data_IF_500876220917
#
_entry.id   IF_500876220917
#
_cell.length_a   1.000
_cell.length_b   1.000
_cell.length_c   1.000
_cell.angle_alpha   90.00
_cell.angle_beta   90.00
_cell.angle_gamma   90.00
#
_symmetry.space_group_name_H-M   'P 1'
#
loop_
_entity.id
_entity.type
_entity.pdbx_description
1 polymer ?
#
# COMPACT_ATOMS: atom_id res chain seq x y z
N UNK A 1 -13.79 8.63 10.46
CA UNK A 1 -14.69 7.45 10.33
C UNK A 1 -14.15 6.83 11.50
N UNK A 2 -15.66 6.35 12.14
CA UNK A 2 -16.18 5.49 13.60
C UNK A 2 -16.17 4.20 13.56
N UNK A 3 -17.40 3.60 11.83
CA UNK A 3 -17.12 2.58 11.33
C UNK A 3 -16.73 2.43 10.23
N UNK A 4 -16.95 0.63 9.62
CA UNK A 4 -16.34 0.69 8.00
C UNK A 4 -17.96 1.80 7.35
N UNK A 5 -19.29 1.41 8.11
CA UNK A 5 -20.65 2.05 7.54
C UNK A 5 -20.07 3.25 7.17
N UNK A 6 -19.69 4.51 7.70
CA UNK A 6 -19.34 5.21 7.74
C UNK A 6 -19.12 5.85 5.95
N UNK A 7 -18.13 4.97 5.63
CA UNK A 7 -17.31 4.85 4.42
C UNK A 7 -18.53 4.86 2.96
N UNK A 8 -19.99 4.55 3.31
CA UNK A 8 -20.89 4.26 2.29
C UNK A 8 -21.78 5.62 2.02
N UNK A 9 -21.31 6.56 2.97
CA UNK A 9 -22.10 8.28 2.60
C UNK A 9 -21.09 8.92 2.67
N UNK A 10 -19.81 8.66 2.02
CA UNK A 10 -19.00 9.45 0.79
C UNK A 10 -18.95 9.35 0.31
N UNK A 11 -18.48 10.30 -1.05
CA UNK A 11 -18.85 10.45 -2.92
C UNK A 11 -17.77 9.67 -3.53
N UNK A 12 -16.41 9.88 -3.12
CA UNK A 12 -15.77 9.31 -4.12
C UNK A 12 -14.70 8.97 -3.08
N UNK A 13 -13.78 7.88 -3.06
CA UNK A 13 -12.81 7.16 -2.23
C UNK A 13 -11.78 7.29 -3.46
N UNK A 14 -10.19 7.63 -3.02
CA UNK A 14 -9.23 7.48 -3.03
C UNK A 14 -8.50 5.65 -2.32
N UNK A 15 -8.79 4.81 -2.96
CA UNK A 15 -7.69 3.25 -2.54
C UNK A 15 -6.65 3.20 -3.15
N UNK A 16 -5.39 3.40 -2.44
CA UNK A 16 -4.24 2.81 -2.82
C UNK A 16 -3.57 1.69 -2.02
N UNK A 17 -2.28 1.37 -2.78
CA UNK A 17 -1.39 0.34 -2.29
C UNK A 17 -0.38 1.40 -1.69
N UNK A 18 -0.57 1.18 -0.63
CA UNK A 18 0.12 2.25 0.75
C UNK A 18 1.94 1.51 0.77
N UNK A 19 2.22 0.33 0.70
CA UNK A 19 3.22 0.09 0.20
C UNK A 19 4.24 -0.09 -1.17
N UNK A 20 4.69 -1.12 -1.38
CA UNK A 20 5.60 -1.36 -2.62
C UNK A 20 4.77 -1.42 -3.73
N UNK A 21 5.60 -1.55 -5.21
CA UNK A 21 4.56 -2.10 -6.26
C UNK A 21 3.59 -2.74 -6.06
N UNK A 22 3.59 -3.84 -5.78
CA UNK A 22 2.48 -4.74 -5.95
C UNK A 22 0.98 -4.85 -5.10
N UNK A 23 1.10 -3.54 -4.20
CA UNK A 23 -0.16 -3.58 -3.59
C UNK A 23 -1.62 -2.96 -4.00
N UNK A 24 -1.16 -2.16 -4.97
CA UNK A 24 -2.17 -1.70 -6.19
C UNK A 24 -3.54 -2.90 -6.13
N UNK A 25 -2.73 -4.23 -6.26
CA UNK A 25 -3.37 -5.41 -6.71
C UNK A 25 -4.35 -5.91 -5.55
N UNK A 26 -3.49 -5.43 -4.53
CA UNK A 26 -3.86 -5.48 -2.72
C UNK A 26 -5.51 -4.70 -2.58
N UNK A 27 -5.52 -3.72 -3.45
CA UNK A 27 -6.18 -2.68 -2.84
C UNK A 27 -7.22 -2.47 -3.94
N UNK A 28 -7.47 -3.21 -5.06
CA UNK A 28 -8.85 -3.83 -5.82
C UNK A 28 -10.26 -4.44 -4.79
N UNK A 29 -9.66 -5.23 -3.81
CA UNK A 29 -11.02 -5.77 -2.87
C UNK A 29 -11.74 -4.76 -2.62
N UNK A 30 -10.65 -3.46 -1.78
CA UNK A 30 -11.53 -2.56 -1.04
C UNK A 30 -12.32 -1.54 -1.95
N UNK A 31 -11.72 -1.19 -3.30
CA UNK A 31 -12.33 -0.71 -4.19
C UNK A 31 -13.55 -1.10 -4.54
N UNK A 32 -13.65 -2.60 -5.05
CA UNK A 32 -14.70 -3.12 -5.24
C UNK A 32 -15.76 -3.02 -4.10
N UNK A 33 -15.38 -3.27 -2.90
CA UNK A 33 -16.13 -3.18 -1.80
C UNK A 33 -16.84 -1.79 -1.88
N UNK A 34 -16.19 -0.33 -1.55
CA UNK A 34 -16.56 0.83 -1.88
C UNK A 34 -17.36 1.00 -3.28
N UNK A 35 -17.35 0.70 -3.93
CA UNK A 35 -18.32 0.82 -5.29
C UNK A 35 -19.49 0.22 -5.20
N UNK A 36 -19.39 -1.31 -5.05
CA UNK A 36 -20.70 -1.73 -4.30
C UNK A 36 -21.68 -1.18 -3.41
N UNK A 37 -21.37 -0.51 -3.09
CA UNK A 37 -22.43 0.77 -2.07
C UNK A 37 -22.65 2.02 -2.69
N UNK A 38 -21.72 2.49 -3.84
CA UNK A 38 -22.11 3.36 -4.76
C UNK A 38 -20.68 4.23 -4.61
N UNK A 39 -19.66 4.06 -3.57
CA UNK A 39 -18.78 5.33 -4.01
C UNK A 39 -18.24 5.33 -5.47
N UNK A 40 -17.58 6.69 -5.38
CA UNK A 40 -16.75 6.56 -7.29
C UNK A 40 -15.32 5.89 -6.34
N UNK A 41 -14.39 4.93 -6.86
CA UNK A 41 -13.17 5.33 -6.93
C UNK A 41 -12.11 5.06 -7.86
N UNK A 42 -10.92 5.90 -7.09
CA UNK A 42 -10.04 5.93 -8.00
C UNK A 42 -8.83 5.02 -7.06
N UNK A 43 -8.58 4.39 -8.08
CA UNK A 43 -7.47 3.33 -7.67
C UNK A 43 -5.97 3.98 -7.45
N UNK A 44 -5.35 3.43 -7.06
CA UNK A 44 -3.84 3.98 -6.64
C UNK A 44 -2.57 3.23 -6.46
N UNK A 45 -1.76 3.61 -6.80
CA UNK A 45 -0.43 3.18 -5.43
C UNK A 45 0.62 4.05 -5.66
N UNK A 46 1.91 3.41 -4.55
CA UNK A 46 3.25 4.01 -4.90
C UNK A 46 3.87 3.89 -6.26
N UNK A 47 4.46 5.02 -6.63
CA UNK A 47 6.35 5.23 -7.64
C UNK A 47 7.28 4.36 -7.67
N UNK A 48 7.09 3.32 -6.84
CA UNK A 48 8.20 2.03 -6.50
C UNK A 48 8.24 1.05 -7.05
N UNK A 49 8.93 0.60 -7.76
CA UNK A 49 9.08 -0.61 -8.34
C UNK A 49 10.55 -1.50 -7.62
N UNK A 50 10.40 -3.03 -7.21
CA UNK A 50 11.70 -3.10 -6.87
C UNK A 50 13.01 -3.94 -7.40
N UNK A 51 14.09 -4.00 -7.26
CA UNK A 51 14.97 -4.54 -8.26
C UNK A 51 15.12 -6.16 -8.08
N UNK A 52 14.48 -6.27 -9.48
CA UNK A 52 15.19 -6.30 -10.70
C UNK A 52 13.84 -5.55 -11.50
N UNK A 53 12.63 -5.60 -11.55
CA UNK A 53 11.53 -4.75 -12.21
C UNK A 53 11.75 -3.14 -12.43
N UNK A 54 12.25 -2.73 -11.51
CA UNK A 54 13.11 -1.82 -12.07
C UNK A 54 14.92 -1.61 -12.32
N UNK A 55 15.42 -1.01 -13.71
CA UNK A 55 16.83 -0.69 -13.33
C UNK A 55 17.43 -0.57 -12.76
N UNK A 56 17.06 0.56 -11.79
CA UNK A 56 17.35 1.02 -10.93
C UNK A 56 16.56 1.10 -9.49
N UNK A 57 17.16 1.72 -8.11
CA UNK A 57 16.69 1.56 -7.28
C UNK A 57 15.43 2.31 -6.81
N UNK A 58 14.30 2.08 -6.60
CA UNK A 58 13.16 3.48 -6.50
C UNK A 58 12.96 4.20 -5.45
N UNK A 59 12.36 5.08 -4.98
CA UNK A 59 11.23 5.25 -6.23
C UNK A 59 11.58 5.88 -7.00
N UNK A 60 10.75 5.87 -8.09
CA UNK A 60 10.70 7.19 -8.73
C UNK A 60 9.70 8.35 -8.73
N UNK A 61 10.18 9.82 -9.31
CA UNK A 61 9.80 10.92 -9.30
C UNK A 61 8.94 11.03 -10.34
N UNK A 62 7.72 11.88 -10.14
CA UNK A 62 6.84 11.91 -11.54
C UNK A 62 7.32 13.11 -12.56
N UNK A 63 8.44 13.37 -11.94
CA UNK A 63 9.25 14.38 -13.11
C UNK A 63 10.37 13.47 -14.29
N UNK A 64 10.65 12.31 -13.83
CA UNK A 64 10.59 11.15 -14.77
C UNK A 64 9.84 10.61 -15.67
N UNK A 65 8.80 10.50 -15.39
CA UNK A 65 7.32 9.62 -15.55
C UNK A 65 6.62 10.59 -16.98
N UNK A 66 6.71 9.70 -17.59
CA UNK A 66 5.19 10.41 -19.47
C UNK A 66 4.30 9.73 -19.60
N UNK A 67 3.46 10.17 -20.38
CA UNK A 67 1.98 10.17 -20.54
C UNK A 67 1.23 9.63 -19.27
N UNK A 68 0.77 10.66 -18.49
CA UNK A 68 0.09 10.93 -17.28
C UNK A 68 -0.48 11.98 -17.10
N UNK A 69 -1.53 12.33 -16.79
CA UNK A 69 -2.08 13.67 -15.98
C UNK A 69 -1.51 14.21 -14.73
N UNK A 70 -1.04 15.26 -14.77
CA UNK A 70 -0.32 16.03 -13.63
C UNK A 70 -2.28 16.79 -12.79
N UNK A 71 -2.05 15.96 -11.67
CA UNK A 71 -3.03 16.23 -10.80
C UNK A 71 -2.50 17.54 -9.61
N UNK A 72 -1.14 17.02 -8.95
CA UNK A 72 -0.67 17.60 -8.13
C UNK A 72 0.80 17.15 -7.67
N UNK A 73 1.99 17.99 -7.12
CA UNK A 73 3.21 17.85 -7.44
C UNK A 73 3.60 16.22 -6.86
N UNK A 74 2.51 15.68 -6.23
CA UNK A 74 3.19 14.31 -6.01
C UNK A 74 1.93 13.18 -6.47
N UNK A 75 0.89 13.78 -6.79
CA UNK A 75 -0.18 12.90 -7.45
C UNK A 75 -0.10 12.91 -8.72
N UNK A 76 -0.30 12.16 -9.89
CA UNK A 76 -0.47 11.78 -11.14
C UNK A 76 -1.56 10.90 -11.68
N UNK A 77 -2.35 11.05 -12.41
CA UNK A 77 -3.25 9.95 -13.21
C UNK A 77 -2.89 9.32 -14.29
N UNK A 78 -2.31 7.78 -14.33
CA UNK A 78 -1.57 6.92 -15.22
C UNK A 78 -2.72 6.39 -15.91
N UNK A 79 -2.55 6.05 -17.22
CA UNK A 79 -2.85 5.25 -18.16
C UNK A 79 -2.03 3.85 -18.07
N UNK A 80 -2.43 3.37 -19.45
CA UNK A 80 -2.08 1.78 -19.68
C UNK A 80 -0.88 2.35 -20.78
N UNK A 81 -0.52 3.35 -21.28
CA UNK A 81 0.74 4.16 -21.68
C UNK A 81 1.99 4.78 -21.13
N UNK A 82 1.20 4.91 -19.60
CA UNK A 82 2.51 5.49 -18.71
C UNK A 82 3.36 4.91 -18.18
N UNK A 83 4.69 5.75 -18.50
CA UNK A 83 6.08 4.96 -18.00
C UNK A 83 6.88 5.71 -17.37
N UNK A 84 8.44 5.27 -17.51
CA UNK A 84 8.97 6.53 -17.05
C UNK A 84 10.07 6.75 -18.24
N UNK A 85 10.40 7.77 -18.02
CA UNK A 85 11.26 8.02 -19.33
C UNK A 85 12.62 7.14 -19.96
N UNK A 86 12.88 6.18 -19.04
CA UNK A 86 13.97 4.75 -19.48
C UNK A 86 12.86 3.58 -19.44
N UNK A 87 11.51 3.66 -19.58
CA UNK A 87 10.68 2.97 -20.24
C UNK A 87 10.32 1.82 -18.53
N UNK A 88 10.86 2.12 -17.70
CA UNK A 88 9.83 1.30 -16.15
C UNK A 88 8.11 1.10 -16.56
N UNK A 89 7.76 0.38 -16.42
CA UNK A 89 5.75 -0.12 -16.68
C UNK A 89 5.80 0.10 -15.03
N UNK A 90 4.94 0.78 -14.61
CA UNK A 90 4.75 0.64 -13.20
C UNK A 90 3.20 -0.61 -12.95
N UNK A 91 3.15 -1.16 -11.88
CA UNK A 91 2.20 -2.02 -11.79
C UNK A 91 0.66 -1.36 -11.83
N UNK A 92 0.88 -0.15 -11.66
CA UNK A 92 -0.75 0.76 -12.06
C UNK A 92 -0.52 0.86 -13.31
N UNK A 93 0.59 1.16 -14.29
CA UNK A 93 0.12 1.45 -15.47
C UNK A 93 -0.40 -0.06 -16.20
N UNK A 94 -0.01 -0.90 -15.85
CA UNK A 94 -0.38 -2.16 -16.00
C UNK A 94 -2.23 -2.47 -15.48
N UNK A 95 -2.37 -2.43 -14.35
CA UNK A 95 -3.99 -2.33 -13.71
C UNK A 95 -4.55 -1.10 -14.92
N UNK A 96 -4.00 -0.12 -14.76
CA UNK A 96 -4.64 0.95 -15.55
C UNK A 96 -5.31 0.38 -17.31
N UNK A 97 -3.94 -0.10 -17.55
CA UNK A 97 -4.15 -0.70 -19.05
C UNK A 97 -5.50 -1.95 -18.81
N UNK A 98 -5.53 -2.75 -18.05
CA UNK A 98 -6.49 -3.88 -17.93
C UNK A 98 -7.63 -3.19 -17.67
N UNK A 99 -8.11 -2.57 -16.85
CA UNK A 99 -9.51 -1.95 -16.71
C UNK A 99 -9.73 -1.00 -17.41
N UNK A 100 -8.99 -0.26 -18.13
CA UNK A 100 -9.20 0.91 -19.36
C UNK A 100 -9.53 2.04 -18.72
N UNK A 101 -9.14 2.12 -17.30
CA UNK A 101 -9.50 3.12 -15.86
C UNK A 101 -7.94 4.01 -16.12
N UNK A 102 -8.51 5.37 -15.12
CA UNK A 102 -7.14 5.65 -14.72
C UNK A 102 -6.87 5.45 -13.10
N UNK A 103 -5.51 5.14 -13.05
CA UNK A 103 -5.28 4.84 -11.85
C UNK A 103 -4.16 6.07 -11.32
N UNK A 104 -4.24 6.74 -10.16
CA UNK A 104 -3.53 7.44 -9.70
C UNK A 104 -1.99 7.13 -8.99
N UNK A 105 -0.44 7.44 -9.82
CA UNK A 105 0.67 7.14 -8.79
C UNK A 105 0.75 8.62 -7.91
N UNK A 106 1.49 8.25 -6.88
CA UNK A 106 1.54 8.82 -5.97
C UNK A 106 3.40 8.67 -5.72
N UNK A 107 4.00 9.87 -5.70
CA UNK A 107 5.40 10.08 -6.11
C UNK A 107 5.93 10.31 -4.16
N UNK A 108 6.51 9.42 -3.95
CA UNK A 108 6.98 8.98 -2.44
C UNK A 108 8.53 9.66 -2.11
N UNK A 109 8.89 9.81 -3.09
CA UNK A 109 10.45 10.15 -3.26
C UNK A 109 10.29 11.88 -2.50
N UNK A 110 9.34 12.46 -2.32
CA UNK A 110 9.67 13.63 -1.67
C UNK A 110 9.73 13.69 -0.08
N UNK A 111 9.36 12.64 0.45
CA UNK A 111 9.37 12.41 2.09
C UNK A 111 7.76 12.89 1.86
N UNK A 112 7.41 12.49 3.35
CA UNK A 112 6.22 13.06 4.06
C UNK A 112 6.09 14.29 3.52
N UNK A 113 6.51 15.28 4.53
CA UNK A 113 5.96 16.77 3.87
C UNK A 113 5.16 17.01 2.52
N UNK A 114 5.55 16.88 1.48
CA UNK A 114 5.74 17.31 -0.08
C UNK A 114 4.64 15.98 -0.43
N UNK A 115 4.49 14.71 0.32
CA UNK A 115 3.30 13.36 -0.06
C UNK A 115 2.17 13.93 0.55
N UNK A 116 1.96 14.55 1.72
CA UNK A 116 0.75 15.21 2.44
C UNK A 116 0.55 16.73 1.57
N UNK A 117 1.27 17.38 1.44
CA UNK A 117 0.71 18.89 0.32
C UNK A 117 0.35 18.07 -0.90
N UNK A 118 0.54 17.10 -1.46
CA UNK A 118 0.35 17.01 -3.21
C UNK A 118 -0.88 16.09 -2.99
N UNK A 119 -1.25 15.26 -1.90
CA UNK A 119 -2.05 14.25 -1.65
C UNK A 119 -3.14 14.88 -1.39
N UNK A 120 -2.91 16.18 -0.82
CA UNK A 120 -4.10 17.01 -0.10
C UNK A 120 -5.03 18.27 -0.98
N UNK A 121 -3.81 18.85 -2.17
CA UNK A 121 -4.47 19.02 -3.36
C UNK A 121 -4.82 18.33 -4.11
N UNK A 122 -4.80 16.96 -4.60
CA UNK A 122 -4.98 15.91 -5.14
C UNK A 122 -6.75 15.48 -4.49
N UNK A 123 -6.41 15.35 -3.57
CA UNK A 123 -8.23 15.08 -2.88
C UNK A 123 -8.93 16.35 -3.20
N UNK A 124 -8.40 17.59 -2.93
CA UNK A 124 -9.51 18.92 -3.23
C UNK A 124 -9.66 19.05 -4.88
N UNK A 125 -8.55 18.88 -5.55
CA UNK A 125 -8.77 18.32 -7.15
C UNK A 125 -9.79 17.47 -7.52
N UNK A 126 -10.08 16.30 -6.99
CA UNK A 126 -10.46 15.24 -7.59
C UNK A 126 -11.88 15.01 -6.60
N UNK A 127 -12.29 15.84 -5.76
CA UNK A 127 -13.04 15.98 -4.65
C UNK A 127 -13.01 14.50 -3.67
N UNK A 128 -12.18 14.02 -3.50
CA UNK A 128 -12.26 13.06 -2.61
C UNK A 128 -12.24 13.13 -1.21
N UNK A 129 -13.31 12.43 -0.61
CA UNK A 129 -13.63 12.71 0.68
C UNK A 129 -12.93 11.91 2.13
N UNK A 130 -12.60 10.22 1.23
CA UNK A 130 -12.03 9.22 1.83
C UNK A 130 -10.85 8.50 1.23
N UNK A 131 -9.85 8.53 1.93
CA UNK A 131 -8.65 7.92 1.40
C UNK A 131 -8.17 6.52 2.45
N UNK A 132 -8.13 5.19 1.67
CA UNK A 132 -7.77 4.13 2.13
C UNK A 132 -6.66 3.71 1.62
N UNK A 133 -5.63 3.65 2.61
CA UNK A 133 -3.77 3.16 2.59
C UNK A 133 -4.30 1.21 2.52
N UNK A 134 -4.15 0.99 1.64
CA UNK A 134 -3.93 -0.59 1.84
C UNK A 134 -2.57 -1.28 1.68
N UNK A 135 -2.09 -2.00 2.38
CA UNK A 135 -1.12 -2.78 3.13
C UNK A 135 -1.69 -4.44 2.56
N UNK A 136 -0.43 -4.70 1.68
CA UNK A 136 -0.78 -6.27 1.39
C UNK A 136 0.12 -7.71 1.96
N UNK A 137 -0.20 -7.73 3.94
CA UNK A 137 0.82 -8.27 4.69
C UNK A 137 0.04 -7.92 5.90
N UNK A 138 0.50 -6.58 6.76
CA UNK A 138 -0.02 -6.35 7.64
C UNK A 138 1.20 -5.80 8.83
N UNK A 139 2.29 -5.34 8.02
CA UNK A 139 4.11 -4.78 8.25
C UNK A 139 3.78 -3.21 8.76
N UNK A 140 2.48 -2.71 7.98
CA UNK A 140 1.97 -1.65 8.48
C UNK A 140 1.85 -1.40 10.11
N UNK A 141 1.25 -2.54 10.39
CA UNK A 141 0.68 -2.81 11.44
C UNK A 141 1.78 -2.95 12.94
N UNK A 142 3.42 -3.18 12.39
CA UNK A 142 4.41 -3.20 13.12
C UNK A 142 4.54 -1.95 14.35
N UNK A 143 4.91 -2.27 15.11
CA UNK A 143 5.23 -1.73 16.38
C UNK A 143 6.67 -1.32 15.94
N UNK A 144 7.47 -1.89 15.42
CA UNK A 144 8.96 -1.84 14.76
C UNK A 144 9.91 -2.65 15.30
N UNK A 145 9.65 -3.42 16.29
CA UNK A 145 10.69 -4.15 17.35
C UNK A 145 10.33 -5.91 16.52
N UNK A 146 9.50 -6.24 15.68
CA UNK A 146 9.62 -7.12 14.84
C UNK A 146 10.85 -7.06 14.42
N UNK A 147 11.39 -8.89 14.39
CA UNK A 147 13.29 -8.59 13.53
C UNK A 147 12.90 -9.04 12.27
N UNK A 148 11.76 -9.50 11.63
CA UNK A 148 11.55 -9.61 10.33
C UNK A 148 10.81 -8.77 9.24
N UNK A 149 10.96 -7.31 10.25
CA UNK A 149 10.63 -6.37 9.30
C UNK A 149 11.78 -5.48 8.25
N UNK A 150 11.63 -5.66 7.15
CA UNK A 150 12.73 -5.23 5.83
C UNK A 150 11.96 -3.75 5.00
N UNK A 151 10.84 -4.00 4.85
CA UNK A 151 10.18 -2.49 3.92
C UNK A 151 9.54 -1.90 4.97
N UNK A 152 9.94 -0.62 5.57
CA UNK A 152 8.84 -0.01 6.43
C UNK A 152 8.89 1.50 6.04
N UNK A 153 9.41 1.80 5.05
CA UNK A 153 10.22 3.00 4.19
C UNK A 153 8.71 3.39 3.79
N UNK A 154 8.45 2.49 2.67
CA UNK A 154 7.12 3.38 2.17
C UNK A 154 5.58 3.12 3.02
N UNK A 155 5.69 1.96 3.82
CA UNK A 155 4.46 2.23 4.78
C UNK A 155 3.98 3.18 5.92
N UNK A 156 5.56 3.83 6.47
CA UNK A 156 5.87 4.37 7.49
C UNK A 156 5.62 6.20 6.94
N UNK A 157 5.81 6.15 5.43
CA UNK A 157 5.56 7.60 4.71
C UNK A 157 3.84 7.80 4.43
N UNK A 158 3.48 6.65 4.07
CA UNK A 158 1.88 6.42 3.78
C UNK A 158 1.22 6.79 4.84
N UNK A 159 1.52 5.83 5.94
CA UNK A 159 0.76 6.20 7.11
C UNK A 159 0.82 7.41 8.07
N UNK A 160 1.91 8.06 7.99
CA UNK A 160 2.46 9.42 8.73
C UNK A 160 1.13 10.26 7.66
N UNK A 161 1.70 10.14 5.87
CA UNK A 161 0.45 10.88 5.36
C UNK A 161 -0.93 10.91 5.63
N UNK A 162 -0.78 9.83 5.54
CA UNK A 162 -2.64 9.72 5.54
C UNK A 162 -3.52 10.18 7.29
N UNK A 163 -2.28 9.78 8.31
CA UNK A 163 -2.73 10.89 9.40
C UNK A 163 -2.79 12.40 9.42
N UNK A 164 -1.85 12.69 8.80
CA UNK A 164 -1.51 14.59 8.37
C UNK A 164 -3.35 14.74 7.41
N UNK A 165 -3.48 14.13 6.30
CA UNK A 165 -4.71 14.36 5.93
C UNK A 165 -5.91 14.58 6.65
N UNK A 166 -6.52 16.28 6.28
CA UNK A 166 -8.07 16.91 7.05
C UNK A 166 -9.22 16.44 6.30
N UNK A 167 -9.12 15.30 6.06
CA UNK A 167 -10.29 14.23 5.13
C UNK A 167 -10.16 12.86 5.99
N UNK A 168 -11.08 11.94 5.54
CA UNK A 168 -11.27 10.77 6.53
C UNK A 168 -10.18 9.79 5.70
N UNK A 169 -9.91 8.89 6.79
CA UNK A 169 -8.85 7.82 6.36
C UNK A 169 -9.10 6.63 6.99
N UNK A 170 -8.35 6.01 6.09
CA UNK A 170 -8.11 4.21 6.84
C UNK A 170 -7.25 3.39 6.23
N UNK A 171 -6.68 2.73 7.08
CA UNK A 171 -5.78 1.59 6.57
C UNK A 171 -6.58 0.25 6.71
N UNK A 172 -6.36 -0.25 5.23
CA UNK A 172 -6.99 -1.75 4.73
C UNK A 172 -5.45 -3.13 4.43
N UNK A 173 -5.93 -4.05 5.79
CA UNK A 173 -4.82 -4.92 5.89
C UNK A 173 -5.18 -6.13 5.11
N UNK A 174 -5.14 -6.03 3.99
CA UNK A 174 -5.29 -7.62 3.38
C UNK A 174 -4.56 -8.36 3.17
N UNK A 175 -4.37 -9.64 3.29
CA UNK A 175 -3.58 -10.99 3.05
C UNK A 175 -3.01 -11.27 3.81
N UNK A 176 -3.36 -10.75 5.91
CA UNK A 176 -2.96 -11.08 6.91
C UNK A 176 -1.33 -12.22 7.01
N UNK A 177 -0.36 -11.59 6.97
CA UNK A 177 0.84 -12.34 7.22
C UNK A 177 1.73 -12.91 5.59
N UNK A 178 1.10 -11.96 4.92
CA UNK A 178 1.60 -12.49 2.88
C UNK A 178 2.56 -11.70 2.45
N UNK A 179 2.77 -11.05 3.67
CA UNK A 179 4.26 -10.57 2.95
C UNK A 179 5.57 -11.00 3.57
N UNK A 180 4.99 -12.01 4.83
CA UNK A 180 6.23 -12.77 5.51
C UNK A 180 6.88 -11.96 6.58
N UNK A 181 6.88 -10.98 6.56
CA UNK A 181 7.86 -9.84 7.35
C UNK A 181 7.49 -10.20 8.90
N UNK A 182 6.07 -10.22 9.41
CA UNK A 182 5.83 -10.55 10.60
C UNK A 182 5.56 -11.99 10.92
N UNK A 183 5.33 -12.71 11.76
CA UNK A 183 4.83 -13.56 12.36
C UNK A 183 3.20 -13.41 12.64
N UNK A 184 2.48 -14.97 12.35
CA UNK A 184 0.66 -14.30 13.20
C UNK A 184 1.01 -14.39 14.28
N UNK A 185 2.14 -14.69 15.60
CA UNK A 185 1.76 -14.28 16.30
C UNK A 185 1.94 -12.73 16.58
N UNK A 186 3.12 -11.86 16.08
CA UNK A 186 3.45 -10.68 16.30
C UNK A 186 2.39 -10.05 15.49
N UNK A 187 1.65 -10.15 14.45
CA UNK A 187 0.37 -9.71 13.78
C UNK A 187 -0.88 -9.91 14.92
N UNK A 188 -1.30 -10.96 15.72
CA UNK A 188 -1.67 -10.97 16.47
C UNK A 188 -1.51 -10.25 17.75
N UNK A 189 -0.39 -9.74 18.20
CA UNK A 189 0.01 -9.14 19.57
C UNK A 189 -0.42 -7.45 18.58
N UNK A 190 0.15 -7.40 17.55
CA UNK A 190 -0.23 -5.98 16.78
C UNK A 190 -1.59 -5.53 16.94
N UNK A 191 -2.81 -6.44 17.01
CA UNK A 191 -3.80 -6.03 16.19
C UNK A 191 -4.66 -6.03 18.11
N UNK A 192 -3.92 -7.01 18.95
CA UNK A 192 -4.44 -6.75 20.51
C UNK A 192 -3.91 -5.73 20.81
N UNK A 193 -3.14 -5.03 20.43
CA UNK A 193 -2.77 -3.77 21.21
C UNK A 193 -3.06 -2.47 20.65
N UNK A 194 -3.90 -2.63 19.09
CA UNK A 194 -4.27 -1.35 19.16
C UNK A 194 -5.88 -1.14 20.33
N UNK A 195 -6.36 0.49 20.11
CA UNK A 195 -7.13 0.64 21.14
C UNK A 195 -8.62 -0.45 21.12
N UNK A 196 -9.79 -0.77 21.63
CA UNK A 196 -10.77 -1.42 21.72
C UNK A 196 -11.73 -0.70 20.25
N UNK A 197 -11.59 0.39 20.11
CA UNK A 197 -12.08 0.74 18.97
C UNK A 197 -11.44 1.27 17.51
N UNK A 198 -10.29 0.84 17.48
CA UNK A 198 -9.35 1.03 15.86
C UNK A 198 -9.50 0.15 14.90
N UNK A 199 -10.74 -0.95 15.07
CA UNK A 199 -10.59 -1.91 14.13
C UNK A 199 -12.34 -1.27 13.97
N UNK A 200 -12.23 -0.58 12.52
CA UNK A 200 -13.30 -0.35 11.99
C UNK A 200 -14.26 -1.27 10.84
N UNK A 201 -13.50 -2.47 10.91
CA UNK A 201 -14.19 -3.88 10.34
C UNK A 201 -13.24 -4.43 9.53
N UNK A 202 -14.41 -5.54 8.68
CA UNK A 202 -13.61 -6.27 7.65
C UNK A 202 -14.31 -6.66 6.30
N UNK A 203 -14.26 -6.63 5.47
CA UNK A 203 -15.07 -7.26 4.15
C UNK A 203 -13.65 -8.57 3.36
N UNK A 204 -14.73 -9.32 3.14
CA UNK A 204 -13.62 -10.57 2.24
C UNK A 204 -13.85 -10.74 0.61
N UNK A 205 -12.93 -11.24 0.22
CA UNK A 205 -12.80 -11.67 -0.98
C UNK A 205 -14.25 -12.10 -1.73
N UNK A 206 -15.13 -11.62 -2.32
CA UNK A 206 -15.73 -12.14 -3.22
C UNK A 206 -15.73 -12.99 -4.27
N UNK A 207 -16.15 -13.89 -4.60
CA UNK A 207 -16.25 -14.66 -6.05
C UNK A 207 -15.67 -13.88 -7.32
N UNK A 208 -16.79 -12.77 -7.39
CA UNK A 208 -15.83 -11.34 -8.32
C UNK A 208 -15.09 -11.34 -8.92
N UNK A 209 -14.65 -10.78 -7.54
CA UNK A 209 -13.47 -9.71 -7.27
C UNK A 209 -11.98 -10.94 -7.47
N UNK A 210 -12.35 -11.86 -6.68
CA UNK A 210 -11.54 -13.26 -7.00
C UNK A 210 -11.01 -13.02 -8.91
N UNK A 211 -11.99 -13.25 -9.47
CA UNK A 211 -12.41 -13.72 -10.45
C UNK A 211 -11.45 -12.34 -11.55
N UNK A 212 -11.34 -11.29 -10.90
CA UNK A 212 -10.56 -9.98 -11.21
C UNK A 212 -9.52 -9.72 -10.87
N UNK A 213 -8.83 -10.54 -9.39
CA UNK A 213 -7.78 -10.34 -9.68
C UNK A 213 -7.15 -11.62 -10.22
N UNK A 214 -7.29 -12.98 -10.26
CA UNK A 214 -6.88 -14.08 -10.91
C UNK A 214 -6.22 -13.29 -12.18
N UNK A 215 -7.42 -12.46 -13.25
CA UNK A 215 -7.00 -11.74 -14.34
C UNK A 215 -5.65 -10.51 -14.24
N UNK A 216 -5.45 -9.63 -13.37
CA UNK A 216 -4.72 -8.77 -12.83
C UNK A 216 -3.38 -9.64 -12.59
N UNK A 217 -3.56 -10.70 -11.81
CA UNK A 217 -2.63 -11.16 -11.64
C UNK A 217 -2.03 -12.14 -12.19
N UNK A 218 -2.35 -12.01 -13.33
CA UNK A 218 -1.81 -12.86 -15.13
C UNK A 218 -0.79 -11.89 -15.70
N UNK A 219 -0.88 -10.52 -15.13
CA UNK A 219 0.10 -9.44 -15.94
C UNK A 219 0.98 -8.80 -14.96
N UNK A 220 0.53 -8.41 -13.50
CA UNK A 220 1.20 -7.84 -12.61
C UNK A 220 1.88 -9.03 -11.94
N UNK A 221 3.16 -9.07 -11.49
CA UNK A 221 4.13 -9.89 -10.68
C UNK A 221 3.83 -9.25 -9.32
N UNK A 222 3.59 -10.23 -8.61
CA UNK A 222 3.37 -9.37 -7.16
C UNK A 222 2.91 -11.08 -5.87
N UNK A 223 3.83 -11.27 -5.08
CA UNK A 223 4.07 -12.69 -4.23
C UNK A 223 2.81 -12.39 -3.42
N UNK A 224 2.77 -11.09 -2.44
CA UNK A 224 1.84 -10.73 -1.14
C UNK A 224 0.62 -10.79 -1.64
N UNK A 225 0.06 -10.17 -2.83
CA UNK A 225 -0.84 -9.51 -3.08
C UNK A 225 -1.81 -11.13 -3.99
N UNK A 226 -0.71 -11.90 -4.07
CA UNK A 226 -1.28 -13.39 -4.70
C UNK A 226 -1.70 -14.04 -3.59
N UNK A 227 -1.40 -13.98 -2.52
CA UNK A 227 -1.72 -14.93 -1.07
C UNK A 227 -3.28 -14.55 -1.05
N UNK A 228 -3.85 -13.71 -0.76
CA UNK A 228 -5.24 -13.27 -0.51
C UNK A 228 -6.01 -14.14 -1.72
N UNK A 229 -5.72 -13.70 -3.03
CA UNK A 229 -6.73 -15.05 -3.71
C UNK A 229 -6.36 -16.03 -3.73
N UNK A 230 -5.30 -17.29 -3.33
CA UNK A 230 -4.83 -18.27 -3.00
C UNK A 230 -6.14 -18.99 -1.57
N UNK A 231 -5.85 -18.08 -0.46
CA UNK A 231 -6.60 -18.28 0.40
C UNK A 231 -8.18 -18.11 0.49
N UNK A 232 -9.08 -17.29 -0.79
CA UNK A 232 -10.04 -16.56 -1.23
C UNK A 232 -10.53 -18.25 -2.08
N UNK A 233 -9.84 -19.25 -2.81
CA UNK A 233 -10.06 -20.43 -3.16
C UNK A 233 -10.01 -21.07 -2.04
N UNK A 234 -9.36 -21.59 -0.81
CA UNK A 234 -9.45 -22.65 0.02
C UNK A 234 -7.90 -22.84 0.15
N UNK A 235 -6.86 -22.44 -0.55
CA UNK A 235 -5.43 -22.93 -0.73
C UNK A 235 -4.57 -22.26 0.42
N UNK A 236 -4.63 -23.15 1.41
CA UNK A 236 -4.41 -22.53 2.88
C UNK A 236 -2.87 -23.26 3.51
N UNK A 237 -1.91 -22.88 3.99
CA UNK A 237 -0.99 -23.66 4.37
C UNK A 237 0.77 -22.90 4.23
N UNK A 238 1.39 -23.56 4.54
CA UNK A 238 2.85 -23.04 4.21
C UNK A 238 2.77 -22.64 2.49
N UNK A 239 3.92 -21.63 3.15
CA UNK A 239 4.35 -20.73 1.39
C UNK A 239 5.84 -20.11 1.68
N UNK A 240 6.52 -20.23 0.37
CA UNK A 240 7.36 -19.63 0.29
C UNK A 240 7.46 -18.72 -0.54
N UNK A 241 7.70 -17.73 -0.10
CA UNK A 241 8.28 -15.93 -1.05
C UNK A 241 9.42 -15.71 -1.04
N UNK A 242 10.13 -14.22 -2.03
CA UNK A 242 10.95 -13.81 -2.08
C UNK A 242 11.96 -14.72 -2.70
N UNK A 243 11.63 -15.49 -3.59
CA UNK A 243 12.54 -16.65 -4.42
C UNK A 243 13.61 -17.41 -3.11
N UNK A 244 12.61 -18.12 -2.24
CA UNK A 244 13.07 -19.24 -1.15
C UNK A 244 13.23 -18.37 0.37
N UNK A 245 13.56 -16.92 0.60
CA UNK A 245 14.01 -16.42 1.59
C UNK A 245 13.11 -16.41 2.51
N UNK A 246 12.02 -16.37 2.45
CA UNK A 246 10.50 -16.06 3.51
C UNK A 246 9.60 -17.21 3.37
N UNK A 247 9.26 -17.96 4.54
CA UNK A 247 8.27 -18.55 4.76
C UNK A 247 7.51 -18.31 5.69
N UNK A 248 5.82 -18.30 5.57
CA UNK A 248 4.84 -17.78 6.01
C UNK A 248 3.57 -19.19 5.52
N UNK A 249 2.83 -18.89 6.70
CA UNK A 249 1.31 -19.59 6.68
C UNK A 249 0.20 -18.52 6.25
N UNK A 250 -0.25 -19.13 5.17
CA UNK A 250 -1.58 -18.73 4.39
C UNK A 250 -2.64 -19.07 5.16
N UNK A 251 -3.38 -18.21 6.02
CA UNK A 251 -4.15 -19.05 6.76
C UNK A 251 -5.78 -18.01 6.37
N UNK A 252 -6.75 -18.73 6.56
CA UNK A 252 -8.32 -18.00 6.62
C UNK A 252 -8.18 -15.98 6.62
N UNK A 253 -8.03 -15.33 7.62
CA UNK A 253 -7.98 -14.44 7.85
C UNK A 253 -7.51 -13.29 6.33
N UNK A 254 -6.11 -14.18 5.76
CA UNK A 254 -5.18 -13.48 4.51
C UNK A 254 -6.39 -13.62 3.54
N UNK A 255 -7.61 -14.31 3.46
CA UNK A 255 -8.56 -14.17 2.45
C UNK A 255 -9.30 -12.71 2.64
N UNK A 256 -9.13 -11.80 3.63
CA UNK A 256 -9.85 -10.83 4.50
C UNK A 256 -8.90 -9.42 4.37
N UNK A 257 -9.64 -7.99 4.16
CA UNK A 257 -9.20 -7.04 4.14
C UNK A 257 -9.87 -6.22 5.82
N UNK A 258 -8.83 -6.42 6.82
CA UNK A 258 -9.44 -6.01 8.18
C UNK A 258 -8.97 -4.30 7.73
N UNK A 259 -9.99 -3.45 8.20
CA UNK A 259 -9.78 -1.93 8.48
C UNK A 259 -9.66 -1.20 9.72
N UNK A 260 -8.73 -0.46 9.79
CA UNK A 260 -8.43 0.22 10.96
C UNK A 260 -8.74 1.45 10.63
N UNK A 261 -8.43 2.45 11.88
CA UNK A 261 -8.68 4.25 11.91
C UNK A 261 -7.06 4.13 11.84
N UNK A 262 -6.70 5.39 11.35
CA UNK A 262 -5.33 5.72 10.68
C UNK A 262 -4.55 5.78 12.64
N UNK A 263 -5.23 6.72 12.98
CA UNK A 263 -4.25 7.07 14.29
C UNK A 263 -3.87 6.46 15.30
N UNK A 264 -4.45 5.22 15.56
CA UNK A 264 -4.03 4.11 16.60
C UNK A 264 -3.29 3.30 15.68
N UNK A 265 -3.15 3.66 14.51
CA UNK A 265 -2.06 2.58 14.00
C UNK A 265 -0.92 3.37 14.17
N UNK A 266 -0.61 4.78 13.29
CA UNK A 266 0.28 5.60 13.31
C UNK A 266 1.27 6.09 14.96
N UNK A 267 -0.11 6.20 16.19
CA UNK A 267 0.64 6.07 17.66
C UNK A 267 1.56 5.28 17.89
N UNK A 268 1.20 4.14 17.65
CA UNK A 268 1.82 2.70 17.79
C UNK A 268 3.42 2.58 16.87
N UNK A 269 3.32 3.22 15.97
CA UNK A 269 3.93 2.70 14.60
C UNK A 269 5.60 3.67 15.21
N UNK A 270 6.42 3.33 15.82
CA UNK A 270 7.89 3.34 15.66
C UNK A 270 8.16 3.63 14.58
N UNK A 271 8.11 3.10 13.42
CA UNK A 271 8.32 3.71 11.95
C UNK A 271 7.89 4.58 11.85
N UNK A 272 6.23 5.36 12.11
CA UNK A 272 5.59 6.19 11.59
C UNK A 272 6.11 7.47 12.65
N UNK A 273 6.89 7.62 13.63
CA UNK A 273 7.22 8.76 14.78
C UNK A 273 8.97 8.84 14.17
N UNK A 274 9.62 7.80 13.74
CA UNK A 274 10.91 8.29 13.22
C UNK A 274 11.04 9.02 11.75
N UNK A 275 9.60 8.92 10.77
CA UNK A 275 9.84 9.64 9.55
C UNK A 275 8.69 10.78 9.74
N UNK A 276 8.21 10.71 10.66
CA UNK A 276 7.21 11.69 10.61
C UNK A 276 7.37 13.05 10.07
N UNK A 277 8.77 13.72 10.55
CA UNK A 277 9.29 15.12 10.35
C UNK A 277 9.96 15.10 8.96
N UNK A 278 9.91 14.26 8.33
CA UNK A 278 10.74 14.05 7.08
C UNK A 278 10.72 14.51 6.20
N UNK A 279 11.77 15.25 5.18
CA UNK A 279 10.93 15.94 4.37
C UNK A 279 11.92 16.10 2.59
N UNK A 280 12.84 14.55 2.91
CA UNK A 280 13.36 13.77 1.82
C UNK A 280 13.31 12.41 2.23
N UNK A 281 13.38 11.40 0.72
CA UNK A 281 13.60 10.25 1.32
C UNK A 281 14.71 9.74 1.69
N UNK A 282 15.88 10.38 1.78
CA UNK A 282 16.89 9.55 2.17
C UNK A 282 17.05 10.87 3.57
N UNK A 283 16.23 11.51 4.18
CA UNK A 283 16.38 11.79 5.46
C UNK A 283 15.50 10.48 5.98
N UNK A 284 14.40 9.90 5.88
CA UNK A 284 13.70 9.11 5.94
C UNK A 284 14.14 8.03 6.21
N UNK A 285 14.92 6.96 4.61
CA UNK A 285 15.57 6.00 5.27
C UNK A 285 17.05 6.28 6.36
N UNK A 286 16.83 7.42 6.49
CA UNK A 286 18.76 7.82 7.45
C UNK A 286 17.83 7.45 8.74
N UNK A 287 16.80 8.29 8.77
CA UNK A 287 15.64 8.05 10.35
C UNK A 287 15.83 6.70 10.82
N UNK A 288 15.01 5.87 9.72
CA UNK A 288 15.12 4.46 10.38
C UNK A 288 15.86 3.63 10.13
N UNK A 289 17.47 3.79 9.81
CA UNK A 289 18.86 3.18 9.79
C UNK A 289 19.17 3.51 10.97
N UNK A 290 19.12 4.79 11.79
CA UNK A 290 19.58 4.96 12.78
C UNK A 290 18.50 4.52 14.26
N UNK A 291 17.07 4.50 13.65
CA UNK A 291 16.38 3.63 14.57
C UNK A 291 16.81 1.82 14.70
N UNK A 292 17.51 1.59 14.04
CA UNK A 292 18.33 0.06 14.34
C UNK A 292 17.10 -0.79 12.55
N UNK A 293 16.29 -0.53 12.03
CA UNK A 293 15.76 -1.40 11.31
C UNK A 293 16.48 -1.63 9.98
N UNK A 294 16.01 -2.67 9.43
CA UNK A 294 16.82 -3.62 8.31
C UNK A 294 15.66 -2.24 6.77
N UNK A 295 16.61 -2.29 5.94
CA UNK A 295 16.38 -1.50 4.82
C UNK A 295 16.56 -1.98 3.77
N UNK A 296 15.18 -2.65 3.07
CA UNK A 296 15.78 -4.02 1.94
C UNK A 296 15.80 -2.95 0.77
N UNK A 297 15.45 -1.40 0.59
CA UNK A 297 16.21 -0.72 -0.50
C UNK A 297 17.57 -0.11 -0.32
N UNK A 298 18.26 -0.51 1.05
CA UNK A 298 20.39 -0.38 0.86
C UNK A 298 20.23 -1.72 0.58
N UNK A 299 19.94 -3.09 0.04
CA UNK A 299 19.91 -4.19 -0.99
C UNK A 299 19.73 -4.04 -2.16
N UNK A 300 18.87 -3.16 -2.24
CA UNK A 300 18.54 -2.61 -3.32
C UNK A 300 19.54 -1.61 -4.17
N UNK A 301 19.87 -0.48 -3.70
CA UNK A 301 21.03 0.26 -3.81
C UNK A 301 22.28 -0.52 -3.99
N UNK A 302 22.82 -1.36 -3.00
CA UNK A 302 23.90 -2.18 -3.50
C UNK A 302 24.03 -3.69 -4.77
N UNK A 303 22.66 -3.65 -5.33
CA UNK A 303 22.96 -4.95 -6.09
C UNK A 303 23.19 -4.05 -7.68
N UNK A 304 23.56 -3.35 -8.01
CA UNK A 304 23.94 -2.46 -9.08
C UNK A 304 25.45 -1.33 -8.57
N UNK A 305 26.13 -1.72 -7.81
CA UNK A 305 27.21 -1.41 -8.16
C UNK A 305 28.22 -3.06 -8.02
#
# INVERSE_FOLDING_TARGET
MNTLEDSFDVDRALVFGIGGSGDVVGSIPTARFLESVGVDVILGGTTWEPVPRDSRPGPRSLSEVVDYERISETVGMANGDTRTEDGLVFCESLVADHFEQRVALIDISRGVREMTSGLRDACETLEVDLVVGVDAGGDILARGDEPGLRSPVTDGLGLVTLEKLDIDTCIGVIGFGSDGELTLDELDRAFESLSEDALLGSWGITRQVRSELEAVLDIVDTEASRLPVEAARGELGERTIRRGELSLEVTVPSSVTFYFETSPVADRSDVATLVRDTTTLDEAVSALRTGGYSIEFDKERNRID
#
